data_IF_590894617444
#
_entry.id   IF_590894617444
#
_cell.length_a   1.000
_cell.length_b   1.000
_cell.length_c   1.000
_cell.angle_alpha   90.00
_cell.angle_beta   90.00
_cell.angle_gamma   90.00
#
_symmetry.space_group_name_H-M   'P 1'
#
loop_
_entity.id
_entity.type
_entity.pdbx_description
1 polymer ?
#
# COMPACT_ATOMS: atom_id res chain seq x y z
N UNK A 1 28.58 -13.78 -61.77
CA UNK A 1 28.89 -13.44 -60.16
C UNK A 1 27.42 -12.54 -59.87
N UNK A 2 26.63 -11.48 -60.62
CA UNK A 2 25.20 -11.32 -60.15
C UNK A 2 24.16 -12.45 -59.40
N UNK A 3 24.42 -13.21 -59.88
CA UNK A 3 23.29 -14.52 -59.57
C UNK A 3 23.91 -15.37 -58.03
N UNK A 4 25.26 -15.23 -57.94
CA UNK A 4 25.61 -16.07 -57.22
C UNK A 4 25.52 -14.98 -55.52
N UNK A 5 25.38 -13.87 -55.96
CA UNK A 5 25.21 -12.47 -54.87
C UNK A 5 24.03 -12.90 -54.57
N UNK A 6 23.16 -12.74 -55.23
CA UNK A 6 21.50 -13.24 -55.39
C UNK A 6 21.12 -13.90 -54.81
N UNK A 7 21.65 -15.31 -54.61
CA UNK A 7 21.29 -16.17 -53.79
C UNK A 7 22.03 -16.39 -52.19
N UNK A 8 23.47 -15.67 -52.13
CA UNK A 8 24.70 -16.65 -51.17
C UNK A 8 23.76 -14.74 -50.03
N UNK A 9 23.38 -13.90 -50.33
CA UNK A 9 23.17 -12.89 -49.42
C UNK A 9 22.39 -13.68 -48.77
N UNK A 10 21.23 -13.63 -49.47
CA UNK A 10 19.70 -13.80 -48.96
C UNK A 10 20.34 -15.03 -47.31
N UNK A 11 20.77 -15.91 -47.80
CA UNK A 11 21.09 -16.99 -47.12
C UNK A 11 22.14 -16.67 -45.78
N UNK A 12 23.05 -15.82 -46.16
CA UNK A 12 23.35 -15.19 -45.05
C UNK A 12 23.00 -14.54 -44.10
N UNK A 13 22.02 -13.64 -44.33
CA UNK A 13 20.92 -12.83 -43.67
C UNK A 13 20.04 -13.53 -42.56
N UNK A 14 19.22 -14.81 -43.90
CA UNK A 14 18.67 -16.01 -42.57
C UNK A 14 19.46 -16.57 -41.55
N UNK A 15 20.74 -17.28 -41.99
CA UNK A 15 21.87 -17.87 -41.10
C UNK A 15 22.24 -16.94 -39.67
N UNK A 16 22.59 -15.23 -40.48
CA UNK A 16 22.35 -14.35 -39.07
C UNK A 16 21.46 -14.57 -38.29
N UNK A 17 20.42 -14.25 -38.62
CA UNK A 17 19.26 -14.18 -37.65
C UNK A 17 19.02 -15.36 -37.12
N UNK A 18 19.34 -16.61 -37.61
CA UNK A 18 19.04 -18.02 -37.19
C UNK A 18 19.79 -18.65 -36.56
N UNK A 19 21.10 -18.24 -36.83
CA UNK A 19 21.69 -19.05 -35.93
C UNK A 19 22.71 -18.32 -34.54
N UNK A 20 21.78 -17.46 -34.27
CA UNK A 20 22.05 -16.48 -32.97
C UNK A 20 22.23 -17.37 -31.81
N UNK A 21 23.60 -17.05 -30.86
CA UNK A 21 23.89 -17.66 -29.69
C UNK A 21 22.85 -16.42 -28.87
N UNK A 22 22.59 -15.75 -28.67
CA UNK A 22 21.88 -14.82 -27.49
C UNK A 22 20.27 -15.96 -27.14
N UNK A 23 21.08 -16.13 -25.81
CA UNK A 23 19.22 -16.40 -25.63
C UNK A 23 18.41 -15.60 -25.15
N UNK A 24 17.02 -15.93 -24.71
CA UNK A 24 15.86 -15.20 -24.62
C UNK A 24 15.87 -14.49 -23.24
N UNK A 25 15.93 -13.04 -23.04
CA UNK A 25 15.72 -12.85 -21.37
C UNK A 25 14.76 -12.86 -21.05
N UNK A 26 14.62 -13.10 -19.33
CA UNK A 26 13.88 -13.23 -18.37
C UNK A 26 13.51 -12.44 -17.38
N UNK A 27 12.76 -11.69 -16.98
CA UNK A 27 12.62 -11.17 -15.57
C UNK A 27 10.92 -11.58 -15.22
N UNK A 28 11.59 -11.79 -13.78
CA UNK A 28 10.71 -12.25 -13.04
C UNK A 28 10.54 -10.90 -11.94
N UNK A 29 9.02 -10.56 -11.46
CA UNK A 29 8.74 -9.78 -10.25
C UNK A 29 8.49 -10.39 -8.80
N UNK A 30 9.15 -10.62 -8.30
CA UNK A 30 8.95 -11.64 -7.11
C UNK A 30 9.06 -10.98 -5.79
N UNK A 31 8.36 -10.23 -5.12
CA UNK A 31 8.89 -9.39 -3.91
C UNK A 31 7.94 -8.74 -2.77
N UNK A 32 7.63 -9.21 -1.69
CA UNK A 32 8.38 -10.42 -0.93
C UNK A 32 8.47 -11.84 -1.80
N UNK A 33 9.31 -12.93 -1.50
CA UNK A 33 9.29 -14.16 -1.94
C UNK A 33 8.45 -15.23 -1.19
N UNK A 34 7.54 -15.01 -1.04
CA UNK A 34 6.08 -15.21 -0.07
C UNK A 34 5.28 -15.41 -1.02
N UNK A 35 4.42 -16.75 -1.17
CA UNK A 35 3.07 -16.54 -1.24
C UNK A 35 2.26 -17.05 -0.77
N UNK A 36 1.30 -16.60 -0.71
CA UNK A 36 0.46 -16.82 0.64
C UNK A 36 -1.42 -17.40 0.03
N UNK A 37 -2.48 -17.16 0.59
CA UNK A 37 -3.61 -17.89 -0.01
C UNK A 37 -3.45 -17.66 -1.56
N UNK A 38 -3.23 -16.33 -2.13
CA UNK A 38 -3.30 -15.87 -3.49
C UNK A 38 -2.03 -15.25 -3.90
N UNK A 39 -1.22 -15.08 -4.87
CA UNK A 39 -0.04 -14.42 -5.46
C UNK A 39 -0.33 -14.30 -6.90
N UNK A 40 -0.15 -13.24 -7.19
CA UNK A 40 0.44 -12.77 -8.64
C UNK A 40 1.49 -12.57 -9.02
N UNK A 41 2.06 -13.43 -10.19
CA UNK A 41 3.49 -13.72 -10.56
C UNK A 41 3.27 -12.54 -12.23
N UNK A 42 4.19 -11.66 -12.16
CA UNK A 42 4.56 -11.48 -13.63
C UNK A 42 5.82 -11.67 -14.10
N UNK A 43 5.78 -12.41 -14.97
CA UNK A 43 7.10 -12.90 -16.12
C UNK A 43 6.88 -12.71 -17.21
N UNK A 44 7.87 -11.14 -17.72
CA UNK A 44 8.24 -10.83 -19.01
C UNK A 44 9.55 -11.42 -19.28
N UNK A 45 9.36 -11.56 -20.70
CA UNK A 45 10.43 -11.98 -21.29
C UNK A 45 10.32 -11.48 -22.65
N UNK A 46 11.72 -11.37 -23.30
CA UNK A 46 11.90 -11.13 -24.75
C UNK A 46 13.07 -11.89 -25.48
N UNK A 47 13.29 -11.71 -26.99
CA UNK A 47 13.95 -12.14 -27.61
C UNK A 47 14.29 -11.42 -28.83
N UNK A 48 14.88 -10.33 -29.09
CA UNK A 48 14.55 -9.25 -30.65
C UNK A 48 15.11 -9.93 -31.54
N UNK A 49 15.95 -11.06 -31.02
CA UNK A 49 16.64 -11.77 -32.63
C UNK A 49 16.02 -12.77 -33.45
N UNK A 50 15.77 -13.64 -32.71
CA UNK A 50 14.94 -15.32 -33.33
C UNK A 50 13.17 -15.26 -32.68
N UNK A 51 13.33 -14.13 -31.95
CA UNK A 51 11.62 -14.33 -31.41
C UNK A 51 11.30 -15.58 -30.58
N UNK A 52 10.28 -15.19 -29.27
CA UNK A 52 10.01 -16.06 -28.26
C UNK A 52 8.54 -17.55 -28.79
N UNK A 53 9.87 -18.86 -28.51
CA UNK A 53 8.39 -20.14 -28.96
C UNK A 53 8.14 -20.62 -28.18
N UNK A 54 8.03 -20.64 -26.85
CA UNK A 54 7.95 -21.22 -25.61
C UNK A 54 8.27 -20.76 -24.08
N UNK A 55 7.11 -20.19 -22.99
CA UNK A 55 7.29 -19.80 -22.12
C UNK A 55 6.80 -21.05 -21.03
N UNK A 56 7.45 -21.26 -20.35
CA UNK A 56 6.96 -22.68 -19.50
C UNK A 56 7.71 -21.88 -17.73
N UNK A 57 6.20 -21.94 -16.67
CA UNK A 57 6.35 -22.05 -15.51
C UNK A 57 6.05 -23.28 -14.77
N UNK A 58 6.86 -23.85 -13.39
CA UNK A 58 6.41 -24.47 -12.80
C UNK A 58 7.05 -24.42 -11.26
N UNK A 59 6.84 -25.27 -10.41
CA UNK A 59 6.67 -25.13 -9.17
C UNK A 59 6.93 -26.52 -8.77
N UNK A 60 8.39 -26.48 -7.88
CA UNK A 60 8.70 -27.66 -7.22
C UNK A 60 8.93 -27.33 -5.86
N UNK A 61 7.96 -28.22 -5.32
CA UNK A 61 8.32 -28.85 -3.52
C UNK A 61 7.76 -30.36 -3.47
N UNK A 62 8.64 -30.34 -2.32
CA UNK A 62 8.45 -31.97 -1.65
C UNK A 62 8.99 -32.96 -2.99
N UNK A 63 10.74 -32.29 -3.72
CA UNK A 63 10.76 -33.50 -5.07
C UNK A 63 9.73 -33.52 -6.28
N UNK A 64 8.41 -32.60 -5.48
CA UNK A 64 7.44 -33.19 -7.49
C UNK A 64 7.22 -31.65 -7.49
N UNK A 65 7.28 -31.69 -9.32
CA UNK A 65 7.20 -30.70 -9.96
C UNK A 65 6.40 -30.72 -10.63
N UNK A 66 5.40 -29.42 -10.14
CA UNK A 66 3.95 -29.10 -11.07
C UNK A 66 4.45 -28.21 -11.82
N UNK A 67 3.48 -27.92 -13.32
CA UNK A 67 3.93 -27.49 -14.09
C UNK A 67 2.36 -25.87 -13.60
N UNK A 68 2.55 -25.13 -13.86
CA UNK A 68 1.41 -23.74 -12.96
C UNK A 68 1.37 -22.89 -14.47
N UNK A 69 2.20 -23.10 -15.38
CA UNK A 69 1.71 -22.31 -17.07
C UNK A 69 2.62 -22.69 -17.96
N UNK A 70 1.95 -22.88 -19.25
CA UNK A 70 2.63 -23.22 -20.52
C UNK A 70 2.09 -22.41 -21.37
N UNK A 71 2.47 -21.44 -22.15
CA UNK A 71 2.58 -20.57 -23.26
C UNK A 71 3.74 -20.74 -24.58
N UNK A 72 2.64 -21.59 -25.71
CA UNK A 72 3.53 -21.56 -26.51
C UNK A 72 3.20 -20.20 -28.07
N UNK A 73 4.33 -19.97 -29.03
CA UNK A 73 4.34 -19.00 -30.09
C UNK A 73 4.34 -19.48 -31.12
N UNK A 74 3.21 -18.62 -32.15
CA UNK A 74 3.60 -18.93 -33.48
C UNK A 74 4.71 -18.97 -34.32
N UNK A 75 5.22 -19.60 -35.23
CA UNK A 75 6.25 -19.78 -36.14
C UNK A 75 5.81 -18.66 -36.89
N UNK A 76 6.50 -17.56 -37.27
CA UNK A 76 6.00 -16.17 -38.37
C UNK A 76 6.98 -16.74 -39.55
N UNK A 77 7.55 -17.88 -39.96
CA UNK A 77 8.48 -18.80 -41.18
C UNK A 77 10.05 -18.12 -41.10
N UNK A 78 10.27 -18.49 -42.05
CA UNK A 78 12.00 -18.96 -42.29
C UNK A 78 12.84 -17.96 -41.63
N UNK A 79 12.62 -16.61 -42.53
CA UNK A 79 13.36 -15.49 -42.16
C UNK A 79 13.43 -14.78 -41.06
N UNK A 80 12.06 -15.12 -40.37
CA UNK A 80 11.41 -14.04 -38.98
C UNK A 80 11.55 -14.56 -38.02
N UNK A 81 11.21 -15.96 -37.85
CA UNK A 81 11.61 -16.57 -36.56
C UNK A 81 9.83 -16.81 -36.18
N UNK A 82 9.84 -16.48 -35.18
CA UNK A 82 8.56 -15.82 -33.99
C UNK A 82 7.97 -14.71 -34.01
N UNK A 83 6.64 -14.90 -34.01
CA UNK A 83 5.83 -13.63 -34.39
C UNK A 83 6.25 -12.44 -33.22
N UNK A 84 6.17 -12.96 -31.56
CA UNK A 84 6.41 -12.61 -30.78
C UNK A 84 7.37 -12.17 -30.12
N UNK A 85 8.08 -11.11 -30.27
CA UNK A 85 9.50 -10.40 -29.51
C UNK A 85 10.19 -10.15 -27.96
N UNK A 86 8.97 -10.01 -27.16
CA UNK A 86 8.26 -9.54 -26.20
C UNK A 86 6.77 -10.18 -25.98
N UNK A 87 6.87 -10.19 -24.78
CA UNK A 87 5.44 -10.38 -23.94
C UNK A 87 5.35 -10.91 -22.25
N UNK A 88 4.39 -10.70 -21.57
CA UNK A 88 4.33 -11.04 -20.38
C UNK A 88 3.52 -12.24 -20.22
N UNK A 89 3.95 -13.07 -19.69
CA UNK A 89 3.07 -13.92 -18.52
C UNK A 89 2.59 -13.96 -17.38
N UNK A 90 0.99 -13.68 -17.33
CA UNK A 90 0.56 -13.17 -15.87
C UNK A 90 -0.26 -14.16 -15.49
N UNK A 91 0.24 -14.43 -13.76
CA UNK A 91 -0.48 -16.00 -13.86
C UNK A 91 -0.52 -15.77 -12.30
N UNK A 92 -1.75 -16.62 -11.95
CA UNK A 92 -2.32 -16.34 -10.46
C UNK A 92 -2.09 -17.34 -9.59
N UNK A 93 -1.16 -17.56 -8.70
CA UNK A 93 -0.54 -19.00 -8.03
C UNK A 93 -1.06 -19.09 -6.49
N UNK A 94 -2.37 -20.05 -6.40
CA UNK A 94 -3.10 -20.41 -5.38
C UNK A 94 -2.94 -21.75 -4.96
N UNK A 95 -1.75 -21.64 -3.64
CA UNK A 95 -1.19 -23.25 -3.22
C UNK A 95 -2.39 -24.03 -2.87
N UNK A 96 -3.28 -23.73 -2.14
CA UNK A 96 -4.12 -24.83 -1.34
C UNK A 96 -4.77 -25.07 -2.97
N UNK A 97 -5.35 -24.65 -4.08
CA UNK A 97 -6.24 -25.01 -4.61
C UNK A 97 -5.54 -26.30 -5.63
N UNK A 98 -4.09 -26.20 -5.44
CA UNK A 98 -2.57 -27.35 -6.16
C UNK A 98 -2.68 -28.21 -5.29
N UNK A 99 -2.74 -28.40 -3.99
CA UNK A 99 -3.07 -29.47 -2.90
C UNK A 99 -1.09 -28.92 -2.37
N UNK A 100 -0.79 -27.64 -2.92
CA UNK A 100 0.89 -27.74 -1.48
C UNK A 100 0.33 -27.04 -0.68
N UNK A 101 1.56 -27.29 0.53
CA UNK A 101 1.62 -27.25 1.48
C UNK A 101 2.21 -26.43 1.91
N UNK A 102 2.49 -25.42 3.38
CA UNK A 102 3.35 -24.05 3.32
C UNK A 102 4.61 -25.26 3.47
N UNK A 103 5.67 -23.84 3.94
CA UNK A 103 7.08 -24.26 3.39
C UNK A 103 7.93 -23.72 2.35
N UNK A 104 9.15 -24.49 2.01
CA UNK A 104 9.93 -23.93 1.27
C UNK A 104 9.61 -24.62 -0.39
N UNK A 105 9.43 -23.91 -1.24
CA UNK A 105 9.56 -24.07 -2.78
C UNK A 105 10.19 -23.45 -3.73
N UNK A 106 10.41 -23.91 -4.99
CA UNK A 106 11.42 -23.31 -5.88
C UNK A 106 10.42 -23.40 -7.03
N UNK A 107 10.01 -21.71 -7.22
CA UNK A 107 9.72 -21.12 -8.73
C UNK A 107 10.53 -21.86 -9.81
N UNK A 108 10.49 -22.15 -10.89
CA UNK A 108 10.83 -22.63 -11.99
C UNK A 108 10.31 -21.91 -13.33
N UNK A 109 11.32 -21.01 -13.82
CA UNK A 109 10.89 -20.53 -15.46
C UNK A 109 11.66 -21.07 -16.11
N UNK A 110 11.33 -21.12 -17.60
CA UNK A 110 11.78 -21.50 -19.03
C UNK A 110 11.28 -20.84 -20.02
N UNK A 111 12.07 -20.01 -20.78
CA UNK A 111 12.10 -19.64 -22.12
C UNK A 111 12.81 -20.07 -23.17
N UNK A 112 12.02 -20.45 -24.41
CA UNK A 112 12.52 -20.83 -25.56
C UNK A 112 12.43 -19.40 -26.88
N UNK A 113 13.63 -19.75 -27.15
CA UNK A 113 13.48 -18.91 -28.53
C UNK A 113 12.94 -19.86 -30.11
N UNK A 114 13.16 -19.33 -30.92
CA UNK A 114 13.11 -20.37 -32.69
C UNK A 114 14.41 -20.00 -33.46
N UNK A 115 15.20 -20.00 -32.18
CA UNK A 115 17.29 -19.92 -32.97
C UNK A 115 17.49 -21.62 -33.41
N UNK A 116 18.18 -21.43 -34.56
CA UNK A 116 18.54 -23.07 -35.26
C UNK A 116 19.87 -23.02 -34.42
N UNK A 117 19.50 -23.39 -32.92
CA UNK A 117 20.60 -23.93 -32.11
C UNK A 117 20.01 -25.20 -31.35
N UNK A 118 20.87 -26.18 -30.60
CA UNK A 118 20.40 -26.80 -30.09
C UNK A 118 19.28 -28.00 -31.03
N UNK A 119 20.00 -28.48 -32.44
CA UNK A 119 19.18 -29.27 -32.99
C UNK A 119 17.66 -28.92 -33.11
N UNK A 120 17.79 -27.51 -33.35
CA UNK A 120 16.30 -26.97 -33.76
C UNK A 120 15.90 -26.87 -32.49
N UNK A 121 15.73 -26.24 -31.42
CA UNK A 121 14.92 -26.54 -30.01
C UNK A 121 15.09 -24.95 -29.62
N UNK A 122 15.76 -24.58 -30.22
CA UNK A 122 16.44 -23.14 -30.19
C UNK A 122 17.07 -22.74 -28.57
N UNK A 123 17.49 -21.30 -28.26
CA UNK A 123 18.55 -21.09 -27.06
C UNK A 123 17.19 -20.78 -26.08
N UNK A 124 17.57 -21.25 -24.55
CA UNK A 124 16.88 -21.34 -23.62
C UNK A 124 17.21 -20.74 -22.60
N UNK A 125 16.91 -19.91 -21.70
CA UNK A 125 17.38 -19.23 -20.27
C UNK A 125 16.02 -20.03 -19.46
N UNK A 126 16.71 -20.25 -18.31
CA UNK A 126 16.62 -20.86 -17.04
C UNK A 126 16.89 -20.12 -15.93
N UNK A 127 15.39 -19.99 -15.09
CA UNK A 127 15.61 -19.21 -13.79
C UNK A 127 14.93 -19.87 -12.91
N UNK A 128 15.83 -19.87 -11.82
CA UNK A 128 14.66 -20.41 -10.07
C UNK A 128 15.08 -19.35 -9.33
N UNK A 129 13.72 -19.34 -7.97
CA UNK A 129 13.28 -18.73 -7.31
C UNK A 129 12.51 -19.24 -5.92
N UNK A 130 13.64 -19.53 -4.98
CA UNK A 130 13.06 -20.05 -3.60
C UNK A 130 12.37 -18.77 -3.40
N UNK A 131 11.07 -19.43 -2.65
CA UNK A 131 10.02 -19.01 -1.72
C UNK A 131 9.12 -19.92 -1.09
N UNK A 132 8.97 -19.33 -0.42
CA UNK A 132 8.16 -19.37 0.85
C UNK A 132 6.70 -19.47 0.26
N UNK A 133 5.99 -20.52 0.86
CA UNK A 133 4.17 -20.49 0.87
C UNK A 133 3.94 -20.23 2.06
N UNK A 134 3.00 -19.55 3.03
CA UNK A 134 2.51 -19.57 3.96
C UNK A 134 1.21 -19.12 3.64
N UNK A 135 0.62 -19.74 3.73
CA UNK A 135 -1.27 -19.55 3.85
C UNK A 135 -1.83 -19.42 5.49
N UNK A 136 -1.08 -19.25 6.02
CA UNK A 136 -1.67 -19.13 7.69
C UNK A 136 -1.66 -17.60 8.41
N UNK A 137 -2.10 -17.05 8.70
CA UNK A 137 -2.17 -15.53 8.98
C UNK A 137 -1.92 -15.12 10.62
N UNK A 138 -0.61 -14.46 10.39
CA UNK A 138 -0.11 -14.06 11.35
C UNK A 138 -0.61 -14.05 13.13
N UNK A 139 -0.17 -14.72 13.90
CA UNK A 139 -1.27 -14.09 15.38
C UNK A 139 -0.58 -13.48 15.83
N UNK A 140 -1.53 -12.90 17.04
CA UNK A 140 -1.88 -11.27 17.81
C UNK A 140 -1.61 -11.68 19.05
N UNK A 141 -0.18 -11.55 19.51
CA UNK A 141 -0.88 -11.39 21.60
C UNK A 141 -0.34 -9.91 22.06
N UNK A 142 -1.70 -9.37 22.71
CA UNK A 142 -1.68 -8.30 23.42
C UNK A 142 -0.83 -8.42 24.87
N UNK A 143 0.14 -7.64 24.71
CA UNK A 143 0.84 -7.52 25.96
C UNK A 143 0.38 -6.82 27.09
N UNK A 144 0.28 -5.69 26.63
CA UNK A 144 -0.24 -4.37 27.18
C UNK A 144 -1.74 -4.91 28.03
N UNK A 145 -1.73 -4.73 29.46
CA UNK A 145 -3.31 -4.78 30.47
C UNK A 145 -4.15 -3.85 30.26
N UNK A 146 -4.27 -2.61 30.68
CA UNK A 146 -5.28 -1.14 30.50
C UNK A 146 -5.36 -0.82 29.43
N UNK A 147 -6.32 -0.63 28.64
CA UNK A 147 -6.76 0.33 27.51
C UNK A 147 -8.18 1.27 27.68
N UNK A 148 -7.87 1.99 29.10
CA UNK A 148 -8.54 2.92 28.90
C UNK A 148 -8.48 4.48 27.95
N UNK A 149 -9.65 4.31 26.96
CA UNK A 149 -9.75 5.38 26.02
C UNK A 149 -10.69 6.35 26.08
N UNK A 150 -10.94 7.77 26.37
CA UNK A 150 -11.84 8.56 26.42
C UNK A 150 -12.11 8.90 25.16
N UNK A 151 -14.03 8.91 24.87
CA UNK A 151 -14.00 9.75 23.28
C UNK A 151 -13.11 10.71 23.07
N UNK A 152 -12.79 11.25 21.65
CA UNK A 152 -11.85 12.23 21.49
C UNK A 152 -10.57 11.98 22.06
N UNK A 153 -9.78 11.04 22.48
CA UNK A 153 -8.68 11.06 23.12
C UNK A 153 -7.76 10.11 22.27
N UNK A 154 -6.68 9.69 23.14
CA UNK A 154 -5.91 8.51 22.49
C UNK A 154 -5.35 7.71 23.17
N UNK A 155 -4.78 6.18 22.96
CA UNK A 155 -4.34 5.20 23.79
C UNK A 155 -3.04 4.59 22.99
N UNK A 156 -2.62 3.88 23.70
CA UNK A 156 -2.02 2.77 23.46
C UNK A 156 -1.56 1.12 23.77
N UNK A 157 -1.40 0.57 22.72
CA UNK A 157 -1.32 -0.80 22.96
C UNK A 157 0.45 -2.03 23.10
N UNK A 158 0.59 -2.52 23.43
CA UNK A 158 2.02 -3.28 23.10
C UNK A 158 1.38 -4.78 22.97
N UNK A 159 1.48 -4.97 21.38
CA UNK A 159 1.50 -6.48 20.95
C UNK A 159 2.67 -7.44 20.82
N UNK A 160 2.68 -8.30 20.20
CA UNK A 160 3.75 -8.85 19.60
C UNK A 160 3.11 -9.71 18.31
N UNK A 161 3.60 -9.91 17.31
CA UNK A 161 3.13 -10.72 15.85
C UNK A 161 4.32 -12.36 16.11
N UNK A 162 3.67 -12.94 15.63
CA UNK A 162 4.38 -14.38 15.53
C UNK A 162 5.21 -14.26 14.74
N UNK A 163 5.21 -13.36 13.32
CA UNK A 163 6.22 -13.19 12.38
C UNK A 163 6.27 -12.14 11.60
N UNK A 164 7.05 -11.89 10.83
CA UNK A 164 7.35 -11.12 10.08
C UNK A 164 6.34 -10.16 9.08
N UNK A 165 5.25 -9.14 9.68
CA UNK A 165 4.17 -8.70 8.90
C UNK A 165 4.79 -7.33 7.91
N UNK A 166 4.03 -7.42 7.01
CA UNK A 166 3.94 -6.13 5.84
C UNK A 166 3.46 -4.82 6.59
N UNK A 167 2.39 -5.17 7.20
CA UNK A 167 1.44 -3.62 8.22
C UNK A 167 0.94 -4.83 9.23
N UNK A 168 0.56 -4.07 10.39
CA UNK A 168 0.19 -4.36 11.86
C UNK A 168 0.02 -3.30 12.57
N UNK A 169 -0.67 -3.07 13.40
CA UNK A 169 -1.98 -1.72 13.71
C UNK A 169 -3.40 -2.06 14.77
N UNK A 170 -3.68 -0.98 15.23
CA UNK A 170 -5.00 -0.63 15.66
C UNK A 170 -5.73 -0.32 14.45
N UNK A 171 -6.92 -0.74 14.17
CA UNK A 171 -7.94 -0.37 13.26
C UNK A 171 -9.41 0.06 14.54
N UNK A 172 -9.15 1.16 14.22
CA UNK A 172 -10.45 1.83 15.73
C UNK A 172 -11.36 2.69 14.35
N UNK A 173 -12.24 1.52 13.66
CA UNK A 173 -13.75 2.01 13.30
C UNK A 173 -12.91 1.56 11.27
N UNK A 174 -12.79 2.75 10.71
CA UNK A 174 -12.21 3.13 9.61
C UNK A 174 -11.05 3.38 9.38
N UNK A 175 -10.56 3.94 10.83
CA UNK A 175 -8.89 4.45 10.62
C UNK A 175 -8.26 3.32 11.50
N UNK A 176 -6.91 3.30 10.56
CA UNK A 176 -5.49 2.73 10.92
C UNK A 176 -4.94 3.01 11.40
N UNK A 177 -4.26 2.79 12.49
CA UNK A 177 -3.03 3.23 13.26
C UNK A 177 -1.85 2.08 13.08
N UNK A 178 -0.81 2.41 12.44
CA UNK A 178 0.02 1.64 12.35
C UNK A 178 0.70 1.28 13.91
N UNK A 179 1.26 0.27 14.03
CA UNK A 179 2.34 -0.33 14.50
C UNK A 179 3.82 -0.36 14.73
N UNK A 180 4.82 -0.13 15.25
CA UNK A 180 5.92 0.63 15.75
C UNK A 180 7.31 -0.49 15.95
N UNK A 181 7.82 -1.39 15.64
CA UNK A 181 9.02 -1.86 16.17
C UNK A 181 9.96 -0.91 16.50
N UNK A 182 10.71 -1.49 17.22
CA UNK A 182 11.90 -0.81 17.95
C UNK A 182 12.02 0.09 19.27
N UNK A 183 10.47 -0.22 20.12
CA UNK A 183 10.49 0.16 21.40
C UNK A 183 10.86 -0.52 22.62
N UNK A 184 11.27 -1.70 21.53
CA UNK A 184 11.56 -2.88 22.66
C UNK A 184 12.53 -3.72 21.85
N UNK A 185 13.32 -4.50 23.11
CA UNK A 185 14.81 -5.51 22.63
C UNK A 185 14.24 -6.32 21.39
N UNK A 186 12.90 -7.10 21.98
CA UNK A 186 12.39 -8.27 20.74
C UNK A 186 11.83 -7.65 19.34
N UNK A 187 12.23 -7.99 18.11
CA UNK A 187 11.66 -6.67 17.13
C UNK A 187 10.03 -7.11 16.99
N UNK A 188 10.06 -8.43 17.62
CA UNK A 188 8.40 -9.15 17.03
C UNK A 188 7.31 -8.32 17.95
N UNK A 189 7.78 -7.37 18.61
CA UNK A 189 6.99 -6.47 19.99
C UNK A 189 7.18 -5.57 19.22
N UNK A 190 5.49 -4.81 19.13
CA UNK A 190 5.36 -3.59 18.51
C UNK A 190 4.48 -2.56 19.50
N UNK A 191 4.54 -1.28 19.49
CA UNK A 191 3.95 -0.22 19.95
C UNK A 191 2.68 0.45 19.18
N UNK A 192 1.45 0.34 19.34
CA UNK A 192 0.72 1.04 18.16
C UNK A 192 0.36 2.34 19.36
N UNK A 193 -0.13 3.98 18.92
CA UNK A 193 -0.98 5.03 19.61
C UNK A 193 -1.73 4.53 18.40
N UNK A 194 -3.37 4.61 18.94
CA UNK A 194 -4.39 4.89 18.13
C UNK A 194 -5.28 5.99 19.02
N UNK A 195 -6.32 6.76 18.40
CA UNK A 195 -7.28 7.82 18.66
C UNK A 195 -8.48 7.45 18.61
N UNK A 196 -9.64 7.31 19.39
CA UNK A 196 -10.86 7.19 19.24
C UNK A 196 -11.32 8.69 18.61
N UNK A 197 -12.48 8.96 17.37
CA UNK A 197 -12.61 10.32 17.12
C UNK A 197 -14.17 11.07 18.58
N UNK A 198 -13.84 12.18 18.38
CA UNK A 198 -14.54 12.66 19.01
C UNK A 198 -16.33 12.32 18.82
N UNK A 199 -16.65 11.85 18.12
CA UNK A 199 -17.72 11.33 17.34
C UNK A 199 -17.77 9.89 17.67
N UNK A 200 -16.89 9.11 17.84
CA UNK A 200 -16.83 7.54 18.23
C UNK A 200 -17.24 6.89 19.39
N UNK A 201 -18.24 6.03 19.78
CA UNK A 201 -18.35 5.91 20.88
C UNK A 201 -18.60 4.58 21.10
N UNK A 202 -18.83 3.47 22.13
CA UNK A 202 -18.82 3.00 22.72
C UNK A 202 -18.61 1.71 21.98
N UNK A 203 -19.58 1.90 20.56
CA UNK A 203 -20.20 0.98 19.87
C UNK A 203 -19.02 0.54 18.24
N UNK A 204 -18.26 1.52 18.69
CA UNK A 204 -16.79 2.02 17.74
C UNK A 204 -16.02 0.86 17.55
N UNK A 205 -15.71 -0.20 16.97
CA UNK A 205 -14.83 -1.65 16.56
C UNK A 205 -13.64 -1.29 16.78
N UNK A 206 -12.55 -1.28 17.74
CA UNK A 206 -11.48 -1.26 18.28
C UNK A 206 -10.41 -2.75 17.94
N UNK A 207 -9.48 -3.14 17.27
CA UNK A 207 -8.99 -4.10 16.63
C UNK A 207 -7.52 -4.30 16.05
N UNK A 208 -6.71 -5.24 17.08
CA UNK A 208 -5.71 -5.05 16.63
C UNK A 208 -5.81 -5.99 14.93
N UNK A 209 -4.88 -5.16 13.78
CA UNK A 209 -5.11 -6.23 12.99
C UNK A 209 -3.30 -6.72 12.51
N UNK A 210 -2.84 -7.67 11.62
CA UNK A 210 -1.89 -7.49 11.17
C UNK A 210 -1.77 -9.02 9.64
N UNK A 211 -0.99 -8.00 8.78
CA UNK A 211 -0.80 -8.94 7.41
C UNK A 211 0.69 -9.23 7.32
N UNK A 212 0.67 -10.36 7.05
CA UNK A 212 2.14 -10.73 7.19
C UNK A 212 2.75 -11.17 5.49
N UNK A 213 3.92 -11.25 5.23
CA UNK A 213 4.46 -11.24 3.68
C UNK A 213 3.83 -11.79 2.40
N UNK A 214 3.01 -12.82 3.44
CA UNK A 214 2.02 -13.52 2.32
C UNK A 214 0.79 -12.99 1.95
N UNK A 215 0.36 -11.33 2.82
CA UNK A 215 -0.63 -11.03 2.25
C UNK A 215 -2.00 -11.83 3.26
N UNK A 216 -2.10 -12.83 3.99
CA UNK A 216 -2.77 -13.46 5.27
C UNK A 216 -3.22 -12.51 6.28
N UNK A 217 -4.00 -12.05 6.00
CA UNK A 217 -4.25 -11.15 7.46
C UNK A 217 -5.30 -11.61 8.57
N UNK A 218 -4.94 -11.39 9.56
CA UNK A 218 -5.57 -11.81 11.20
C UNK A 218 -6.26 -10.69 11.59
N UNK A 219 -7.17 -10.95 12.67
CA UNK A 219 -7.58 -9.55 13.54
C UNK A 219 -8.38 -9.84 14.85
N UNK A 220 -7.59 -9.28 15.66
CA UNK A 220 -8.14 -9.84 16.79
C UNK A 220 -8.91 -8.72 18.04
N UNK A 221 -9.57 -9.10 18.65
CA UNK A 221 -10.12 -7.99 19.95
C UNK A 221 -8.97 -7.54 21.01
N UNK A 222 -9.00 -6.70 21.63
CA UNK A 222 -8.21 -7.05 23.08
C UNK A 222 -9.44 -6.11 24.29
N UNK A 223 -8.71 -6.74 25.38
CA UNK A 223 -9.85 -5.93 26.45
C UNK A 223 -9.49 -4.20 26.59
N UNK A 224 -10.30 -2.89 26.36
CA UNK A 224 -10.72 -2.38 26.44
C UNK A 224 -11.41 -1.52 27.06
N UNK A 225 -11.75 -0.40 27.57
CA UNK A 225 -12.83 0.39 28.23
C UNK A 225 -12.87 1.91 27.39
N UNK A 226 -14.12 2.27 26.52
CA UNK A 226 -14.48 3.17 26.16
C UNK A 226 -15.24 4.57 26.90
N UNK A 227 -14.30 5.23 27.78
CA UNK A 227 -15.24 6.44 28.38
C UNK A 227 -15.84 7.52 27.42
N UNK A 228 -17.51 7.48 27.48
CA UNK A 228 -18.04 8.69 26.65
C UNK A 228 -17.33 9.89 27.16
N UNK A 229 -17.53 11.02 26.97
CA UNK A 229 -17.07 12.18 27.03
C UNK A 229 -18.19 13.35 27.15
N UNK A 230 -18.32 14.18 27.21
CA UNK A 230 -19.45 15.57 27.52
C UNK A 230 -18.57 16.52 26.57
N UNK A 231 -18.76 16.71 25.44
CA UNK A 231 -17.65 18.00 24.82
C UNK A 231 -18.33 19.78 25.73
N UNK A 232 -17.80 20.26 25.39
CA UNK A 232 -18.53 22.08 25.81
C UNK A 232 -18.73 22.43 24.87
N UNK A 233 -20.22 23.33 24.62
CA UNK A 233 -20.35 23.80 23.87
C UNK A 233 -20.21 25.18 24.12
N UNK A 234 -20.02 26.24 23.24
CA UNK A 234 -19.45 27.47 23.35
C UNK A 234 -20.44 28.25 22.40
N UNK A 235 -20.87 29.54 22.89
CA UNK A 235 -21.82 30.57 21.68
C UNK A 235 -20.76 31.19 21.53
N UNK A 236 -20.39 31.96 20.30
CA UNK A 236 -19.19 32.93 19.97
C UNK A 236 -19.97 34.30 18.82
N UNK A 237 -20.12 35.21 19.06
CA UNK A 237 -20.97 36.15 18.89
C UNK A 237 -19.58 37.03 17.86
N UNK A 238 -19.91 36.58 16.91
CA UNK A 238 -19.10 37.52 15.34
C UNK A 238 -19.63 39.00 15.01
N UNK A 239 -18.91 39.80 15.53
CA UNK A 239 -19.29 41.04 15.03
C UNK A 239 -18.55 42.15 13.80
N UNK A 240 -19.00 42.44 13.17
CA UNK A 240 -18.53 43.35 11.74
C UNK A 240 -17.13 43.76 12.57
N UNK A 241 -16.67 44.42 13.56
CA UNK A 241 -15.24 45.03 13.98
C UNK A 241 -14.31 43.23 13.75
N UNK A 242 -14.81 42.09 14.42
CA UNK A 242 -14.18 41.33 13.93
C UNK A 242 -13.82 40.79 12.68
N UNK A 243 -14.68 40.94 11.64
CA UNK A 243 -14.63 40.37 10.10
C UNK A 243 -14.14 41.63 9.61
N UNK A 244 -14.15 42.78 9.99
CA UNK A 244 -13.17 43.66 9.12
C UNK A 244 -12.05 43.68 9.50
N UNK A 245 -11.76 42.91 10.12
CA UNK A 245 -9.66 43.05 10.52
C UNK A 245 -9.47 41.68 10.44
N UNK A 246 -10.47 40.57 10.05
CA UNK A 246 -10.08 39.04 10.57
C UNK A 246 -10.21 38.95 8.74
N UNK A 247 -11.10 38.93 8.43
CA UNK A 247 -11.28 38.65 7.19
C UNK A 247 -10.40 38.79 5.84
N UNK A 248 -9.23 39.88 5.83
CA UNK A 248 -8.81 40.18 5.04
C UNK A 248 -7.52 39.62 5.07
N UNK A 249 -6.96 38.93 6.13
CA UNK A 249 -6.20 38.26 5.91
C UNK A 249 -6.07 36.49 4.83
N UNK A 250 -7.25 36.41 4.81
CA UNK A 250 -7.76 35.15 4.03
C UNK A 250 -8.00 35.62 2.22
N UNK A 251 -7.38 36.51 1.66
CA UNK A 251 -7.93 37.28 0.55
C UNK A 251 -7.07 36.67 -0.91
N UNK A 252 -6.35 35.96 0.07
CA UNK A 252 -5.16 35.10 -0.50
C UNK A 252 -5.67 33.69 -1.35
N UNK A 253 -7.01 33.38 -0.96
CA UNK A 253 -7.75 32.41 -1.07
C UNK A 253 -8.20 32.51 -2.26
N UNK A 254 -8.57 32.22 -3.41
CA UNK A 254 -9.41 32.58 -4.54
C UNK A 254 -10.97 33.06 -3.98
N UNK A 255 -11.85 31.73 -3.41
CA UNK A 255 -13.03 31.82 -3.14
C UNK A 255 -13.55 32.90 -2.29
N UNK A 256 -12.52 33.30 -1.14
CA UNK A 256 -12.69 34.00 -0.45
C UNK A 256 -12.64 35.46 -0.92
N UNK A 257 -11.89 35.64 -1.62
CA UNK A 257 -11.51 37.07 -2.63
C UNK A 257 -12.70 37.12 -3.12
N UNK A 258 -12.82 36.15 -4.01
CA UNK A 258 -15.07 36.47 -4.51
C UNK A 258 -16.00 36.44 -4.16
N UNK A 259 -16.10 36.37 -2.68
CA UNK A 259 -16.90 36.94 -1.93
C UNK A 259 -17.69 37.81 -1.61
N UNK A 260 -18.88 38.56 -1.82
CA UNK A 260 -19.48 39.65 -1.62
C UNK A 260 -19.38 40.54 -0.32
N UNK A 261 -19.01 39.79 0.31
CA UNK A 261 -19.30 40.32 1.44
C UNK A 261 -18.44 39.70 2.89
N UNK A 262 -18.02 40.02 4.03
CA UNK A 262 -17.35 40.11 5.28
C UNK A 262 -17.88 39.20 6.22
N UNK A 263 -18.96 38.44 5.89
CA UNK A 263 -19.94 37.56 6.56
C UNK A 263 -19.90 36.39 5.54
N UNK A 264 -20.10 36.81 4.43
CA UNK A 264 -19.72 35.57 3.17
C UNK A 264 -18.28 35.16 3.29
N UNK A 265 -17.41 35.97 3.09
CA UNK A 265 -16.16 35.07 3.52
C UNK A 265 -15.60 34.60 4.54
N UNK A 266 -16.50 34.91 6.32
CA UNK A 266 -15.97 33.91 6.88
C UNK A 266 -16.93 32.76 6.90
N UNK A 267 -18.29 32.61 6.38
CA UNK A 267 -18.25 31.14 5.75
C UNK A 267 -17.49 30.60 5.46
N UNK A 268 -17.23 30.87 4.21
CA UNK A 268 -16.03 30.24 3.23
C UNK A 268 -15.18 29.50 4.05
N UNK A 269 -14.43 30.69 4.55
CA UNK A 269 -13.42 30.48 5.80
C UNK A 269 -13.23 29.33 6.56
N UNK A 270 -14.70 29.11 7.16
CA UNK A 270 -14.85 28.41 8.52
C UNK A 270 -15.52 27.15 7.76
N UNK A 271 -15.99 27.03 6.52
CA UNK A 271 -15.99 25.60 6.04
C UNK A 271 -15.31 25.30 5.14
N UNK A 272 -15.25 25.97 4.12
CA UNK A 272 -14.61 25.16 2.52
C UNK A 272 -13.27 25.15 3.01
N UNK A 273 -12.28 26.25 3.38
CA UNK A 273 -11.13 26.43 3.71
C UNK A 273 -10.37 25.71 4.96
N UNK A 274 -11.34 25.74 5.80
CA UNK A 274 -11.22 24.59 6.80
C UNK A 274 -10.94 23.32 6.24
N UNK A 275 -12.21 22.68 5.79
CA UNK A 275 -11.92 21.64 5.24
C UNK A 275 -10.93 21.28 4.54
N UNK A 276 -10.30 21.78 3.48
CA UNK A 276 -9.07 21.81 2.66
C UNK A 276 -8.05 21.83 3.82
N UNK A 277 -7.68 22.52 4.62
CA UNK A 277 -6.58 22.61 5.48
C UNK A 277 -6.85 21.28 6.29
N UNK A 278 -7.62 20.85 6.45
CA UNK A 278 -7.80 19.04 6.98
C UNK A 278 -7.62 17.91 6.46
N UNK A 279 -8.10 18.13 5.15
CA UNK A 279 -7.53 17.34 4.38
C UNK A 279 -6.48 17.14 3.60
N UNK A 280 -5.38 18.52 3.65
CA UNK A 280 -4.19 18.66 3.78
C UNK A 280 -3.32 17.61 4.77
N UNK A 281 -3.79 18.68 6.26
CA UNK A 281 -2.70 18.16 7.20
C UNK A 281 -3.26 16.38 7.48
N UNK A 282 -4.75 15.70 6.91
CA UNK A 282 -4.67 14.12 6.74
C UNK A 282 -3.56 13.34 5.99
N UNK A 283 -3.62 14.18 4.66
CA UNK A 283 -2.29 13.62 3.84
C UNK A 283 -0.53 14.03 4.18
N UNK A 284 -0.70 15.28 4.89
CA UNK A 284 0.73 14.89 5.55
C UNK A 284 0.95 14.08 6.73
N UNK A 285 -0.06 13.96 7.52
CA UNK A 285 0.10 12.51 8.52
C UNK A 285 0.24 11.41 7.89
N UNK A 286 0.21 11.40 6.57
CA UNK A 286 0.48 10.07 6.41
C UNK A 286 1.83 9.69 6.02
N UNK A 287 2.53 10.45 5.82
CA UNK A 287 3.89 10.35 6.02
C UNK A 287 4.76 10.67 7.22
N UNK A 288 4.14 9.67 7.98
CA UNK A 288 4.53 9.46 9.58
C UNK A 288 6.25 8.53 9.54
N UNK A 289 7.08 8.94 10.77
CA UNK A 289 8.42 8.55 10.72
C UNK A 289 8.77 7.34 11.18
N UNK A 290 9.19 6.44 10.98
CA UNK A 290 8.81 5.20 11.65
C UNK A 290 9.33 5.30 13.46
N UNK A 291 10.21 6.17 13.44
CA UNK A 291 10.77 6.19 14.88
C UNK A 291 10.24 7.10 15.82
N UNK A 292 10.48 7.05 16.86
CA UNK A 292 10.13 8.14 17.94
C UNK A 292 11.14 8.87 18.09
N UNK A 293 10.86 10.23 17.33
CA UNK A 293 11.74 11.30 17.37
C UNK A 293 11.61 12.69 18.73
N UNK A 294 10.62 12.08 19.57
CA UNK A 294 10.44 13.03 20.82
C UNK A 294 11.15 11.91 21.68
N UNK A 295 11.42 13.29 23.38
CA UNK A 295 11.52 12.44 24.59
C UNK A 295 10.77 13.12 25.29
N UNK A 296 10.43 13.01 26.67
CA UNK A 296 9.12 13.58 27.53
C UNK A 296 7.89 14.12 27.04
N UNK A 297 7.18 14.64 27.78
CA UNK A 297 6.13 15.40 27.49
C UNK A 297 6.35 16.00 26.63
N UNK A 298 4.67 16.09 25.39
CA UNK A 298 5.07 17.59 24.73
C UNK A 298 4.67 19.15 25.61
N UNK A 299 5.16 19.74 25.32
CA UNK A 299 5.08 21.10 26.75
C UNK A 299 4.32 22.49 25.76
N UNK A 300 2.99 22.70 26.16
CA UNK A 300 2.41 23.73 25.42
C UNK A 300 3.67 25.12 25.21
N UNK A 301 3.30 25.79 24.33
CA UNK A 301 4.12 27.30 24.61
C UNK A 301 3.86 28.17 25.41
N UNK A 302 5.32 28.05 25.95
CA UNK A 302 5.52 29.89 26.89
C UNK A 302 4.20 30.64 26.61
N UNK A 303 3.84 31.05 28.34
CA UNK A 303 2.59 31.82 28.25
C UNK A 303 1.30 31.81 27.58
N UNK A 304 1.28 30.78 26.72
CA UNK A 304 -0.09 30.42 25.99
C UNK A 304 -1.02 29.90 27.66
N UNK A 305 -2.37 30.53 27.24
CA UNK A 305 -3.71 30.34 27.43
C UNK A 305 -4.24 29.70 26.79
N UNK A 306 -5.13 28.15 27.64
CA UNK A 306 -5.97 27.58 26.93
C UNK A 306 -7.50 28.36 26.76
N UNK A 307 -7.78 28.42 25.33
CA UNK A 307 -8.77 29.33 25.08
C UNK A 307 -9.91 27.70 24.45
N UNK A 308 -10.18 26.90 24.27
CA UNK A 308 -10.29 26.00 23.67
C UNK A 308 -10.03 24.70 23.97
N UNK A 309 -10.97 23.96 24.17
CA UNK A 309 -10.64 22.25 24.11
C UNK A 309 -11.03 21.70 22.96
N UNK A 310 -10.15 20.66 22.45
CA UNK A 310 -10.39 19.62 21.46
C UNK A 310 -11.98 18.71 21.72
N UNK A 311 -12.79 19.30 20.29
CA UNK A 311 -13.71 18.86 20.12
C UNK A 311 -15.12 20.05 20.87
N UNK A 312 -15.03 20.92 21.14
CA UNK A 312 -15.83 21.76 21.81
C UNK A 312 -16.66 22.00 20.75
N UNK A 313 -17.97 22.26 21.19
CA UNK A 313 -18.70 22.65 19.93
C UNK A 313 -19.01 23.76 19.76
N UNK A 314 -19.42 24.73 18.62
CA UNK A 314 -18.92 26.31 18.71
C UNK A 314 -20.44 26.65 17.85
N UNK A 315 -21.16 27.40 18.24
CA UNK A 315 -21.81 27.97 17.36
C UNK A 315 -21.72 29.64 17.06
N UNK A 316 -21.90 30.52 15.89
CA UNK A 316 -21.93 31.44 15.71
C UNK A 316 -22.91 31.83 15.37
N UNK A 317 -23.24 32.98 15.96
CA UNK A 317 -24.24 33.92 16.12
C UNK A 317 -23.20 35.71 15.26
N UNK A 318 -24.29 35.90 14.60
CA UNK A 318 -23.84 37.31 13.87
C UNK A 318 -25.48 38.14 13.94
N UNK A 319 -25.72 39.18 15.18
CA UNK A 319 -26.88 39.61 15.50
C UNK A 319 -27.30 38.33 16.42
N UNK A 320 -28.62 38.27 16.16
CA UNK A 320 -29.15 37.78 16.82
C UNK A 320 -29.26 36.14 16.40
N UNK A 321 -28.18 35.87 14.48
CA UNK A 321 -29.12 34.72 14.18
C UNK A 321 -27.60 34.03 14.22
N UNK A 322 -27.85 32.60 14.05
CA UNK A 322 -27.01 31.33 14.06
C UNK A 322 -26.91 31.41 13.04
N UNK A 323 -25.71 31.47 12.30
CA UNK A 323 -24.94 31.89 11.02
C UNK A 323 -24.05 30.40 10.90
N UNK A 324 -23.47 30.02 11.90
CA UNK A 324 -22.62 28.59 11.50
C UNK A 324 -22.69 27.58 12.90
N UNK A 325 -21.99 26.57 12.64
CA UNK A 325 -21.97 25.44 13.63
C UNK A 325 -20.52 25.10 13.35
N UNK A 326 -19.59 24.16 14.45
CA UNK A 326 -18.24 24.20 14.12
C UNK A 326 -17.82 23.27 15.44
N UNK A 327 -16.94 22.25 15.07
CA UNK A 327 -16.46 21.55 15.80
C UNK A 327 -14.80 21.93 15.72
N UNK A 328 -14.17 21.70 17.22
CA UNK A 328 -12.91 22.87 17.26
C UNK A 328 -12.40 21.69 17.45
N UNK A 329 -11.35 21.18 16.39
CA UNK A 329 -10.23 20.47 16.00
C UNK A 329 -9.11 21.15 15.85
#
# INVERSE_FOLDING_TARGET
>A
MILVVAIVLPVAVILFFRLEGQPPEIAVELTPPVIGLSKEVTVSFADPQSGIRRVWVGLLKDGKETVLAEKAFPFSGVIRGGAVREDALQLTIEPQLRGFTDGEATLRFAVWDFAWRDWLRGNRTYVEKTVQIDTQPPSLDVLSRAHNVSQGGTGAVVYRTSEPCLESGVQVGDNFFPGHAGAFKDPSVHLAFFALGYDQGADTPVLLTATDLGGNRSQSGFPHYLRNKKFRQDTLKITDRFLNWKMPEFDTEPAVAAASSMKEKFLIVNDAVRQDNFKTLGEVGRFTEKAILWQGPFLRLPNSARRAGFADHRVYQYGDQTIDRQVHM
#
